data_IF_882483873151
#
_entry.id   IF_882483873151
#
_cell.length_a   1.000
_cell.length_b   1.000
_cell.length_c   1.000
_cell.angle_alpha   90.00
_cell.angle_beta   90.00
_cell.angle_gamma   90.00
#
_symmetry.space_group_name_H-M   'P 1'
#
loop_
_entity.id
_entity.type
_entity.pdbx_description
1 polymer ?
#
# COMPACT_ATOMS: atom_id res chain seq x y z
N UNK A 1 9.02 -5.32 -27.88
CA UNK A 1 9.55 -5.41 -26.32
C UNK A 1 9.16 -3.93 -26.19
N UNK A 2 7.89 -3.75 -25.36
CA UNK A 2 7.84 -2.20 -25.22
C UNK A 2 8.63 -2.20 -23.74
N UNK A 3 9.68 -1.34 -24.00
CA UNK A 3 10.75 -1.14 -23.09
C UNK A 3 10.54 -0.33 -22.18
N UNK A 4 9.92 -0.94 -20.67
CA UNK A 4 9.58 0.40 -19.38
C UNK A 4 11.12 0.88 -19.45
N UNK A 5 10.77 2.23 -19.22
CA UNK A 5 11.88 3.34 -18.74
C UNK A 5 11.95 3.50 -17.23
N UNK A 6 13.47 3.40 -16.93
CA UNK A 6 13.51 4.04 -15.51
C UNK A 6 13.43 5.33 -14.96
N UNK A 7 12.41 5.32 -14.18
CA UNK A 7 12.96 7.00 -13.53
C UNK A 7 13.85 7.23 -12.54
N UNK A 8 14.28 8.03 -12.77
CA UNK A 8 15.27 8.66 -11.71
C UNK A 8 14.62 10.12 -10.81
N UNK A 9 14.00 9.96 -9.94
CA UNK A 9 13.85 11.46 -9.48
C UNK A 9 13.92 11.83 -7.95
N UNK A 10 13.86 12.62 -7.60
CA UNK A 10 13.66 12.78 -5.53
C UNK A 10 12.37 13.01 -5.03
N UNK A 11 12.50 12.30 -4.47
CA UNK A 11 10.95 12.40 -3.11
C UNK A 11 10.91 13.76 -2.64
N UNK A 12 9.89 14.34 -3.05
CA UNK A 12 9.60 15.63 -2.38
C UNK A 12 8.30 16.00 -0.90
N UNK A 13 7.27 15.00 -1.14
CA UNK A 13 6.23 15.10 -0.01
C UNK A 13 5.70 13.87 -0.02
N UNK A 14 4.82 13.47 1.09
CA UNK A 14 4.38 12.21 1.16
C UNK A 14 3.05 13.13 0.92
N UNK A 15 2.01 12.85 0.47
CA UNK A 15 0.75 12.85 0.02
C UNK A 15 -0.35 12.19 0.71
N UNK A 16 -0.27 11.43 1.58
CA UNK A 16 -1.46 10.62 1.93
C UNK A 16 -0.98 10.51 3.69
N UNK A 17 -1.53 10.79 4.63
CA UNK A 17 -1.78 10.64 6.24
C UNK A 17 -2.17 8.93 6.82
N UNK A 18 -2.27 8.42 5.60
CA UNK A 18 -2.69 6.82 5.83
C UNK A 18 -2.04 6.04 4.94
N UNK A 19 -0.99 5.36 4.76
CA UNK A 19 -0.05 4.52 3.58
C UNK A 19 -0.66 3.00 3.85
N UNK A 20 -0.89 3.00 4.66
CA UNK A 20 -1.58 1.25 5.12
C UNK A 20 -3.13 0.80 4.84
N UNK A 21 -3.19 0.16 4.35
CA UNK A 21 -5.08 -0.93 4.39
C UNK A 21 -5.08 -2.08 4.86
N UNK A 22 -6.15 -2.09 5.06
CA UNK A 22 -7.09 -3.71 5.44
C UNK A 22 -6.65 -4.25 4.10
N UNK A 23 -6.20 -5.57 3.96
CA UNK A 23 -6.50 -6.49 2.62
C UNK A 23 -6.41 -8.16 3.32
N UNK A 24 -7.34 -8.58 2.45
CA UNK A 24 -7.52 -10.19 2.82
C UNK A 24 -5.94 -10.53 2.93
N UNK A 25 -6.29 -11.82 3.50
CA UNK A 25 -5.08 -12.70 3.68
C UNK A 25 -5.14 -13.64 2.13
N UNK A 26 -5.90 -13.80 1.68
CA UNK A 26 -5.85 -14.99 0.18
C UNK A 26 -5.67 -14.05 -0.74
N UNK A 27 -6.56 -13.32 -1.20
CA UNK A 27 -6.21 -12.73 -2.35
C UNK A 27 -5.87 -11.45 -2.29
N UNK A 28 -5.29 -10.79 -1.69
CA UNK A 28 -4.49 -9.37 -1.33
C UNK A 28 -5.43 -8.14 -1.40
N UNK A 29 -6.70 -8.07 -1.82
CA UNK A 29 -7.59 -7.20 -2.14
C UNK A 29 -7.95 -6.49 -0.94
N UNK A 30 -8.47 -4.91 -1.04
CA UNK A 30 -9.13 -4.42 -0.04
C UNK A 30 -10.16 -4.59 0.54
N UNK A 31 -9.89 -5.12 2.04
CA UNK A 31 -11.52 -5.52 2.19
C UNK A 31 -11.52 -4.07 3.84
N UNK A 32 -12.87 -4.08 3.86
CA UNK A 32 -13.30 -3.38 4.87
C UNK A 32 -13.60 -4.03 5.89
N UNK A 33 -13.24 -3.72 7.02
CA UNK A 33 -13.32 -4.05 8.66
C UNK A 33 -14.63 -3.48 9.61
N UNK A 34 -15.53 -4.28 9.75
CA UNK A 34 -16.70 -3.69 10.47
C UNK A 34 -17.16 -4.67 11.35
N UNK A 35 -17.75 -3.91 13.04
CA UNK A 35 -17.41 -5.08 13.92
C UNK A 35 -17.50 -6.00 14.33
N UNK A 36 -15.28 -5.78 14.04
CA UNK A 36 -14.21 -6.61 14.53
C UNK A 36 -14.51 -8.17 13.38
N UNK A 37 -15.49 -7.93 12.32
CA UNK A 37 -15.32 -9.31 10.90
C UNK A 37 -14.54 -8.03 10.41
N UNK A 38 -14.51 -9.12 8.93
CA UNK A 38 -14.35 -8.80 7.66
C UNK A 38 -14.55 -9.72 6.67
N UNK A 39 -14.86 -9.10 5.59
CA UNK A 39 -15.93 -10.05 4.43
C UNK A 39 -15.14 -9.33 2.63
N UNK A 40 -14.37 -10.60 2.51
CA UNK A 40 -13.40 -10.20 1.26
C UNK A 40 -14.72 -10.39 0.18
N UNK A 41 -14.62 -9.24 -0.73
CA UNK A 41 -16.43 -9.29 -1.72
C UNK A 41 -15.47 -10.02 -2.94
N UNK A 42 -14.25 -9.91 -3.08
CA UNK A 42 -13.38 -10.55 -4.06
C UNK A 42 -13.33 -12.06 -4.18
N UNK A 43 -12.90 -12.72 -3.10
CA UNK A 43 -13.11 -14.18 -2.82
C UNK A 43 -13.61 -14.78 -1.80
N UNK A 44 -14.46 -14.44 -0.93
CA UNK A 44 -15.35 -14.70 0.00
C UNK A 44 -14.87 -14.92 0.92
N UNK A 45 -13.68 -15.16 1.41
CA UNK A 45 -12.81 -15.26 2.48
C UNK A 45 -13.54 -13.85 3.79
N UNK A 46 -13.43 -14.59 5.10
CA UNK A 46 -13.99 -13.86 5.84
C UNK A 46 -13.43 -14.45 7.44
N UNK A 47 -13.00 -13.51 8.24
CA UNK A 47 -12.51 -13.67 9.62
C UNK A 47 -12.62 -12.09 10.30
N UNK A 48 -11.49 -12.58 11.72
CA UNK A 48 -11.98 -11.61 12.60
C UNK A 48 -10.54 -10.14 11.92
N UNK A 49 -11.43 -8.96 12.18
CA UNK A 49 -10.39 -8.23 11.98
C UNK A 49 -8.73 -8.17 12.36
N UNK A 50 -8.45 -8.95 13.62
CA UNK A 50 -6.84 -9.06 13.74
C UNK A 50 -6.47 -10.42 12.77
N UNK A 51 -6.81 -10.32 12.35
CA UNK A 51 -6.30 -11.83 11.50
C UNK A 51 -5.99 -11.22 9.90
N UNK A 52 -6.92 -9.79 9.56
CA UNK A 52 -6.54 -8.90 8.49
C UNK A 52 -5.22 -9.05 8.18
N UNK A 53 -4.82 -9.37 6.52
CA UNK A 53 -3.52 -8.42 6.27
C UNK A 53 -3.52 -7.09 5.97
N UNK A 54 -2.42 -6.09 6.20
CA UNK A 54 -2.51 -4.64 5.84
C UNK A 54 -1.17 -4.80 4.57
N UNK A 55 -1.27 -3.72 3.89
CA UNK A 55 -0.62 -3.54 2.28
C UNK A 55 -0.51 -1.78 2.57
N UNK A 56 0.90 -2.10 1.72
CA UNK A 56 1.15 -0.16 1.68
C UNK A 56 0.76 0.52 0.87
N UNK A 57 0.15 1.55 0.78
CA UNK A 57 0.17 2.33 -0.33
C UNK A 57 0.52 4.01 -0.03
N UNK A 58 1.32 3.97 -0.32
CA UNK A 58 2.16 5.14 -0.16
C UNK A 58 1.93 6.09 -1.69
N UNK A 59 1.66 6.99 -1.45
CA UNK A 59 1.41 8.30 -2.39
C UNK A 59 2.17 9.38 -2.10
N UNK A 60 3.40 9.45 -2.81
CA UNK A 60 4.34 10.50 -2.77
C UNK A 60 4.56 11.43 -4.09
N UNK A 61 4.81 13.08 -3.87
CA UNK A 61 5.27 13.70 -4.44
C UNK A 61 6.45 13.61 -5.06
N UNK A 62 7.09 13.19 -6.35
CA UNK A 62 8.82 13.15 -6.94
C UNK A 62 9.12 13.85 -8.04
N UNK A 63 9.91 14.26 -8.13
CA UNK A 63 10.24 15.52 -8.86
C UNK A 63 11.88 15.25 -9.69
N UNK A 64 11.55 15.11 -10.79
CA UNK A 64 12.81 15.18 -11.51
C UNK A 64 13.39 16.52 -11.78
N UNK A 65 14.39 16.28 -12.91
CA UNK A 65 15.49 18.11 -13.66
C UNK A 65 13.97 18.58 -13.93
N UNK A 66 13.21 18.29 -14.51
CA UNK A 66 11.80 18.71 -15.87
C UNK A 66 10.69 18.64 -15.12
N UNK A 67 10.10 17.83 -14.13
CA UNK A 67 8.61 18.14 -14.03
C UNK A 67 8.51 17.33 -12.40
N UNK A 68 7.28 17.64 -11.60
CA UNK A 68 6.86 17.21 -10.70
C UNK A 68 5.37 16.15 -11.10
N UNK A 69 5.30 15.01 -10.22
CA UNK A 69 4.51 14.29 -11.02
C UNK A 69 4.14 13.33 -9.55
N UNK A 70 3.05 13.08 -9.35
CA UNK A 70 2.66 12.07 -8.44
C UNK A 70 2.71 10.29 -8.73
N UNK A 71 3.51 9.55 -7.92
CA UNK A 71 3.55 8.63 -7.68
C UNK A 71 3.27 7.78 -6.52
N UNK A 72 2.14 6.62 -6.63
CA UNK A 72 1.91 5.73 -5.92
C UNK A 72 2.49 4.46 -5.67
N UNK A 73 3.14 4.31 -4.59
CA UNK A 73 3.62 2.98 -4.93
C UNK A 73 2.91 2.23 -3.50
N UNK A 74 3.19 0.18 -3.88
CA UNK A 74 2.39 -0.30 -3.60
C UNK A 74 2.95 -1.70 -2.79
N UNK A 75 2.55 -2.47 -1.79
CA UNK A 75 2.58 -3.85 -1.30
C UNK A 75 4.04 -3.87 -0.67
N UNK A 76 4.74 -4.91 -0.42
CA UNK A 76 5.83 -5.04 0.46
C UNK A 76 7.32 -4.72 0.57
N UNK A 77 7.21 -4.19 -1.04
CA UNK A 77 8.22 -3.87 -1.53
C UNK A 77 9.00 -2.12 -0.50
N UNK A 78 8.08 -1.96 0.04
CA UNK A 78 7.97 -0.80 1.12
C UNK A 78 8.28 -0.91 2.33
N UNK A 79 8.66 -2.17 2.83
CA UNK A 79 9.29 -3.01 3.78
C UNK A 79 10.96 -3.01 4.16
N UNK A 80 11.57 -3.03 3.29
CA UNK A 80 12.75 -2.40 3.49
C UNK A 80 13.23 -1.03 3.41
N UNK A 81 12.19 -0.20 2.95
CA UNK A 81 12.27 1.44 3.38
C UNK A 81 12.01 1.68 4.52
N UNK A 82 10.63 0.76 5.40
CA UNK A 82 10.22 1.44 6.79
C UNK A 82 10.83 0.96 7.28
N UNK A 83 11.29 -0.65 7.12
CA UNK A 83 11.73 -1.35 8.03
C UNK A 83 10.85 -2.13 9.27
N UNK A 84 9.83 -2.10 8.28
CA UNK A 84 8.64 -2.41 8.88
C UNK A 84 7.45 -3.31 8.03
N UNK A 85 6.45 -4.17 8.31
CA UNK A 85 5.63 -4.77 7.44
C UNK A 85 5.01 -3.75 7.75
N UNK A 86 3.51 -3.42 6.65
CA UNK A 86 2.46 -2.71 6.80
C UNK A 86 1.47 -3.00 8.01
N UNK A 87 1.37 -4.37 8.33
CA UNK A 87 0.74 -4.81 9.63
C UNK A 87 1.53 -4.49 10.86
N UNK A 88 2.54 -4.22 10.90
CA UNK A 88 3.53 -3.66 11.70
C UNK A 88 3.37 -2.21 12.03
N UNK A 89 3.20 -1.76 11.04
CA UNK A 89 3.08 0.33 10.99
C UNK A 89 1.01 0.35 10.83
N UNK A 90 0.33 -0.49 11.09
CA UNK A 90 -1.04 -0.30 11.21
C UNK A 90 -1.04 0.51 12.42
N UNK A 91 -1.68 1.50 12.62
CA UNK A 91 -2.35 2.43 13.80
C UNK A 91 -3.67 2.11 14.26
#
# INVERSE_FOLDING_TARGET
MNGGHFLVASVISIQNSSFVYPSCHSCFSKVSLQFKRYNCQKCGCSGDTKEANYRYRLSLEVADTCDIFEVTVFGSCLDTYFGATAKGLQR
#
